data_IF_119281032085
#
_entry.id   IF_119281032085
#
_cell.length_a   1.000
_cell.length_b   1.000
_cell.length_c   1.000
_cell.angle_alpha   90.00
_cell.angle_beta   90.00
_cell.angle_gamma   90.00
#
_symmetry.space_group_name_H-M   'P 1'
#
loop_
_entity.id
_entity.type
_entity.pdbx_description
1 polymer ?
#
# COMPACT_ATOMS: atom_id res chain seq x y z
N UNK A 1 -24.38 5.03 -8.51
CA UNK A 1 -23.63 4.35 -9.07
C UNK A 1 -23.64 2.57 -8.15
N UNK A 2 -24.11 2.01 -8.90
CA UNK A 2 -24.34 0.93 -8.47
C UNK A 2 -22.80 0.42 -8.69
N UNK A 3 -22.32 -1.03 -8.07
CA UNK A 3 -20.80 -1.78 -7.93
C UNK A 3 -20.73 -2.03 -9.21
N UNK A 4 -21.44 -2.49 -9.79
CA UNK A 4 -21.27 -2.78 -11.21
C UNK A 4 -20.44 -1.47 -12.57
N UNK A 5 -21.23 -0.62 -12.44
CA UNK A 5 -20.98 0.90 -13.03
C UNK A 5 -19.27 1.08 -12.84
N UNK A 6 -19.42 0.65 -11.14
CA UNK A 6 -17.92 1.32 -10.73
C UNK A 6 -17.08 0.30 -11.20
N UNK A 7 -16.90 -0.94 -11.62
CA UNK A 7 -16.11 -1.93 -11.87
C UNK A 7 -15.69 -1.27 -13.63
N UNK A 8 -17.38 -1.16 -14.11
CA UNK A 8 -17.15 -0.77 -15.58
C UNK A 8 -15.69 0.35 -16.13
N UNK A 9 -16.30 1.17 -14.87
CA UNK A 9 -15.17 2.45 -15.11
C UNK A 9 -13.83 2.30 -14.98
N UNK A 10 -13.61 1.62 -13.76
CA UNK A 10 -12.03 1.23 -13.50
C UNK A 10 -11.30 0.25 -14.55
N UNK A 11 -12.71 -0.18 -15.18
CA UNK A 11 -11.81 -1.17 -16.34
C UNK A 11 -11.94 -0.37 -17.60
N UNK A 12 -11.91 0.43 -17.38
CA UNK A 12 -11.84 1.94 -18.71
C UNK A 12 -10.44 2.46 -17.99
N UNK A 13 -10.23 2.42 -16.52
CA UNK A 13 -8.76 3.30 -16.69
C UNK A 13 -7.73 2.92 -17.37
N UNK A 14 -6.11 4.20 -16.80
CA UNK A 14 -4.74 3.43 -17.20
C UNK A 14 -4.07 2.51 -16.42
N UNK A 15 -2.99 1.91 -16.50
CA UNK A 15 -2.94 0.91 -15.60
C UNK A 15 -1.91 1.77 -14.10
N UNK A 16 -1.62 3.51 -14.72
CA UNK A 16 -0.83 3.73 -13.78
C UNK A 16 -2.36 4.34 -12.98
N UNK A 17 -4.11 4.77 -12.88
CA UNK A 17 -5.07 5.37 -12.43
C UNK A 17 -5.75 3.95 -11.64
N UNK A 18 -5.91 3.33 -12.29
CA UNK A 18 -5.71 1.77 -11.67
C UNK A 18 -4.65 1.49 -10.61
N UNK A 19 -3.57 2.03 -10.36
CA UNK A 19 -3.17 1.69 -9.08
C UNK A 19 -3.16 2.99 -8.36
N UNK A 20 -3.61 3.70 -8.61
CA UNK A 20 -3.83 5.47 -7.91
C UNK A 20 -5.25 4.46 -6.74
N UNK A 21 -6.13 4.16 -7.51
CA UNK A 21 -7.35 3.39 -7.03
C UNK A 21 -7.05 2.40 -6.51
N UNK A 22 -6.73 1.47 -6.64
CA UNK A 22 -6.35 0.52 -5.79
C UNK A 22 -5.56 1.09 -4.30
N UNK A 23 -4.48 1.78 -4.21
CA UNK A 23 -3.56 2.68 -3.53
C UNK A 23 -4.87 3.24 -2.33
N UNK A 24 -5.79 3.91 -3.30
CA UNK A 24 -6.81 4.10 -2.26
C UNK A 24 -7.84 3.70 -1.73
N UNK A 25 -8.26 2.60 -2.36
CA UNK A 25 -9.13 1.49 -1.57
C UNK A 25 -8.35 0.72 -0.78
N UNK A 26 -6.57 0.37 -0.58
CA UNK A 26 -6.10 -0.46 0.16
C UNK A 26 -6.21 0.90 1.68
N UNK A 27 -6.01 2.43 1.65
CA UNK A 27 -6.21 3.26 2.34
C UNK A 27 -7.48 3.12 3.16
N UNK A 28 -8.13 3.35 2.26
CA UNK A 28 -10.30 3.10 3.04
C UNK A 28 -10.25 1.84 3.77
N UNK A 29 -9.66 0.64 3.27
CA UNK A 29 -9.91 -0.45 3.77
C UNK A 29 -9.15 -0.65 5.14
N UNK A 30 -7.56 0.09 5.25
CA UNK A 30 -6.92 0.20 6.29
C UNK A 30 -6.60 1.39 7.63
N UNK A 31 -7.57 2.52 6.95
CA UNK A 31 -7.71 3.57 7.96
C UNK A 31 -8.53 3.25 9.45
N UNK A 32 -9.39 2.20 9.52
CA UNK A 32 -10.40 1.82 10.44
C UNK A 32 -9.88 0.45 11.42
N UNK A 33 -8.42 0.25 10.67
CA UNK A 33 -8.08 -1.17 11.16
C UNK A 33 -7.25 -0.63 12.42
N UNK A 34 -6.83 -0.87 13.77
CA UNK A 34 -6.35 -0.28 14.80
C UNK A 34 -5.24 -1.02 14.64
N UNK A 35 -5.30 -2.47 14.15
CA UNK A 35 -4.20 -3.33 14.61
C UNK A 35 -3.37 -2.74 13.41
N UNK A 36 -3.74 -2.99 12.13
CA UNK A 36 -2.57 -2.30 10.98
C UNK A 36 -2.35 -0.95 11.63
N UNK A 37 -3.08 0.11 11.79
CA UNK A 37 -2.37 1.25 12.54
C UNK A 37 -1.02 1.19 13.45
N UNK A 38 -1.31 0.42 15.03
CA UNK A 38 -0.70 0.30 15.68
C UNK A 38 0.89 -0.94 14.84
N UNK A 39 0.69 -1.87 13.78
CA UNK A 39 1.77 -2.34 13.27
C UNK A 39 2.72 -1.13 12.34
N UNK A 40 1.94 -0.17 11.81
CA UNK A 40 2.44 0.29 11.16
C UNK A 40 3.60 1.49 11.60
N UNK A 41 2.44 2.24 13.16
CA UNK A 41 3.71 2.73 13.53
C UNK A 41 4.46 2.43 14.63
N UNK A 42 4.37 1.25 14.95
CA UNK A 42 5.59 0.28 15.44
C UNK A 42 6.91 0.13 14.53
N UNK A 43 6.69 -0.40 13.76
CA UNK A 43 7.51 -0.25 11.95
C UNK A 43 8.15 1.21 11.89
N UNK A 44 7.58 2.12 11.60
CA UNK A 44 8.10 3.59 11.77
C UNK A 44 8.63 3.84 12.95
N UNK A 45 8.33 4.08 14.08
CA UNK A 45 8.83 4.11 15.72
C UNK A 45 10.21 2.98 15.82
N UNK A 46 9.97 2.28 14.91
CA UNK A 46 11.05 1.45 15.51
C UNK A 46 12.84 2.01 15.31
N UNK A 47 13.54 2.23 16.53
CA UNK A 47 14.51 2.60 16.85
C UNK A 47 15.87 1.77 16.48
N UNK A 48 15.52 0.46 16.64
CA UNK A 48 16.67 -0.79 16.39
C UNK A 48 17.09 -0.79 14.78
N UNK A 49 18.58 -0.23 15.06
CA UNK A 49 19.43 -0.41 13.44
C UNK A 49 19.30 -1.92 13.07
N UNK A 50 19.72 -2.72 14.03
CA UNK A 50 19.05 -4.01 13.29
C UNK A 50 18.14 -4.65 12.74
N UNK A 51 17.05 -3.75 12.22
CA UNK A 51 16.02 -4.21 11.76
C UNK A 51 15.85 -3.62 10.53
N UNK A 52 16.98 -2.58 10.39
CA UNK A 52 16.37 -1.12 9.28
C UNK A 52 17.70 -2.43 8.05
N UNK A 53 17.16 -2.30 6.48
CA UNK A 53 17.60 -2.35 5.83
C UNK A 53 18.82 -1.04 5.30
N UNK A 54 20.26 -1.38 4.80
CA UNK A 54 20.70 -0.66 4.09
C UNK A 54 20.12 -0.30 2.86
N UNK A 55 20.37 0.64 2.34
CA UNK A 55 19.95 1.11 0.63
C UNK A 55 19.81 0.13 -0.43
N UNK A 56 21.08 -0.27 -0.60
CA UNK A 56 21.59 -1.81 -1.33
C UNK A 56 20.92 -3.16 -1.07
N UNK A 57 20.27 -3.08 0.15
CA UNK A 57 19.59 -4.20 0.54
C UNK A 57 17.99 -3.95 -0.35
N UNK A 58 17.60 -2.81 0.36
CA UNK A 58 16.38 -2.18 -0.21
C UNK A 58 16.09 -2.43 -1.63
N UNK A 59 16.56 -2.12 -2.70
CA UNK A 59 16.87 -1.69 -4.08
C UNK A 59 16.57 -3.05 -4.06
N UNK A 60 17.52 -4.41 -3.49
CA UNK A 60 17.85 -5.39 -4.58
C UNK A 60 15.73 -6.22 -3.83
N UNK A 61 15.62 -5.77 -2.70
CA UNK A 61 13.56 -6.30 -2.70
C UNK A 61 12.89 -5.62 -3.22
N UNK A 62 13.24 -4.14 -3.86
CA UNK A 62 12.13 -3.80 -4.26
C UNK A 62 12.18 -4.33 -5.84
N UNK A 63 12.85 -4.68 -6.51
CA UNK A 63 13.24 -5.07 -7.79
C UNK A 63 12.94 -6.28 -7.96
N UNK A 64 13.00 -7.73 -6.56
CA UNK A 64 12.39 -8.89 -6.36
C UNK A 64 10.90 -8.85 -6.33
N UNK A 65 10.12 -7.60 -6.74
CA UNK A 65 8.54 -7.92 -6.70
C UNK A 65 8.00 -6.90 -8.16
#
# INVERSE_FOLDING_TARGET
>A
MSVEEIKKSLAGLSSAEQNEVSAYLFHLRHHTDPNYQAHVSAVLDDKNPAHWLTPEEFEKRLDEK
#
